data_IF_522280647538
#
_entry.id   IF_522280647538
#
_cell.length_a   1.000
_cell.length_b   1.000
_cell.length_c   1.000
_cell.angle_alpha   90.00
_cell.angle_beta   90.00
_cell.angle_gamma   90.00
#
_symmetry.space_group_name_H-M   'P 1'
#
loop_
_entity.id
_entity.type
_entity.pdbx_description
1 polymer ?
#
# COMPACT_ATOMS: atom_id res chain seq x y z
N UNK A 1 -28.37 9.64 11.18
CA UNK A 1 -27.41 10.66 11.09
C UNK A 1 -25.80 10.45 11.09
N UNK A 2 -25.47 9.94 9.94
CA UNK A 2 -23.91 10.01 9.73
C UNK A 2 -23.29 11.51 9.93
N UNK A 3 -22.47 11.60 11.06
CA UNK A 3 -21.49 12.55 11.19
C UNK A 3 -20.94 12.80 10.09
N UNK A 4 -20.78 14.29 9.70
CA UNK A 4 -19.69 14.63 8.82
C UNK A 4 -18.31 13.85 8.68
N UNK A 5 -17.51 13.75 7.24
CA UNK A 5 -16.21 13.06 7.55
C UNK A 5 -15.29 14.38 7.84
N UNK A 6 -14.84 14.54 9.10
CA UNK A 6 -14.21 15.03 10.21
C UNK A 6 -12.67 14.63 8.66
N UNK A 7 -11.98 15.05 8.61
CA UNK A 7 -10.95 15.17 7.79
C UNK A 7 -9.68 14.88 8.90
N UNK A 8 -8.75 13.75 8.50
CA UNK A 8 -7.96 13.73 10.08
C UNK A 8 -7.06 14.51 9.77
N UNK A 9 -7.03 14.56 11.80
CA UNK A 9 -5.66 16.10 12.01
C UNK A 9 -4.74 15.42 11.22
N UNK A 10 -3.85 16.47 10.33
CA UNK A 10 -2.17 15.71 9.80
C UNK A 10 -1.68 16.12 10.96
N UNK A 11 0.03 15.86 11.41
CA UNK A 11 0.44 16.17 11.97
C UNK A 11 1.17 17.53 11.13
N UNK A 12 1.75 18.60 12.17
CA UNK A 12 2.54 19.68 11.67
C UNK A 12 3.84 18.94 11.46
N UNK A 13 4.65 19.46 10.59
CA UNK A 13 6.47 19.20 10.36
C UNK A 13 6.98 20.40 10.11
N UNK A 14 7.86 20.83 12.08
CA UNK A 14 8.49 21.63 12.18
C UNK A 14 9.57 22.09 11.63
N UNK A 15 9.90 23.38 11.20
CA UNK A 15 10.94 23.23 10.48
C UNK A 15 12.17 24.00 10.79
N UNK A 16 11.91 24.39 12.15
CA UNK A 16 12.71 25.29 12.99
C UNK A 16 13.15 24.33 14.53
N UNK A 17 13.37 23.42 14.01
CA UNK A 17 13.82 22.42 15.25
C UNK A 17 14.96 22.21 15.09
N UNK A 18 15.77 22.53 16.23
CA UNK A 18 17.27 22.16 16.80
C UNK A 18 17.56 20.43 16.68
N UNK A 19 17.96 19.60 15.26
CA UNK A 19 18.27 18.73 15.26
C UNK A 19 19.56 18.02 15.84
N UNK A 20 19.18 17.75 16.89
CA UNK A 20 20.71 16.22 17.33
C UNK A 20 21.01 15.17 16.99
N UNK A 21 22.51 15.67 16.52
CA UNK A 21 22.77 14.35 15.54
C UNK A 21 22.74 12.67 15.95
N UNK A 22 22.65 12.88 17.07
CA UNK A 22 22.59 11.17 18.15
C UNK A 22 21.13 10.94 18.01
N UNK A 23 20.00 11.90 17.64
CA UNK A 23 18.75 11.73 17.98
C UNK A 23 18.27 10.96 16.17
N UNK A 24 18.69 12.06 15.53
CA UNK A 24 19.40 11.77 13.87
C UNK A 24 19.28 10.34 14.19
N UNK A 25 20.30 10.30 14.01
CA UNK A 25 21.07 8.40 13.86
C UNK A 25 20.02 7.45 14.32
N UNK A 26 19.86 7.37 15.75
CA UNK A 26 18.93 6.65 16.34
C UNK A 26 17.51 6.25 15.90
N UNK A 27 16.47 7.91 15.30
CA UNK A 27 15.55 7.65 14.74
C UNK A 27 15.87 6.77 13.01
N UNK A 28 17.06 7.76 12.47
CA UNK A 28 17.25 6.64 11.22
C UNK A 28 17.12 5.40 10.55
N UNK A 29 18.24 5.29 12.23
CA UNK A 29 18.41 3.31 12.01
C UNK A 29 17.26 2.85 12.35
N UNK A 30 16.31 3.13 13.20
CA UNK A 30 14.99 2.78 13.74
C UNK A 30 14.08 2.77 13.12
N UNK A 31 13.50 3.69 11.43
CA UNK A 31 12.56 3.93 10.29
C UNK A 31 13.43 2.38 9.62
N UNK A 32 14.55 2.41 9.45
CA UNK A 32 15.22 1.91 8.57
C UNK A 32 15.15 0.10 8.71
N UNK A 33 15.23 -0.01 10.28
CA UNK A 33 15.29 -1.42 10.85
C UNK A 33 13.72 -1.89 10.71
N UNK A 34 12.66 -1.22 11.01
CA UNK A 34 11.23 -1.32 11.11
C UNK A 34 10.73 -1.62 9.24
N UNK A 35 11.54 -1.15 8.27
CA UNK A 35 11.31 -1.11 6.75
C UNK A 35 11.99 -2.41 6.46
N UNK A 36 12.77 -2.96 7.51
CA UNK A 36 13.42 -4.72 7.16
C UNK A 36 12.54 -5.78 7.49
N UNK A 37 11.92 -5.14 8.77
CA UNK A 37 10.73 -5.97 8.97
C UNK A 37 10.09 -6.15 8.57
N UNK A 38 9.18 -5.56 7.72
CA UNK A 38 8.07 -4.87 7.17
C UNK A 38 8.22 -5.87 5.88
N UNK A 39 9.34 -6.22 5.18
CA UNK A 39 9.78 -7.43 4.14
C UNK A 39 10.27 -8.80 4.73
N UNK A 40 10.18 -8.69 5.85
CA UNK A 40 10.94 -9.82 6.30
C UNK A 40 9.65 -10.52 7.13
N UNK A 41 8.75 -9.95 7.53
CA UNK A 41 7.32 -10.27 7.69
C UNK A 41 6.27 -11.28 6.76
N UNK A 42 6.63 -10.19 5.78
CA UNK A 42 5.84 -10.34 3.85
C UNK A 42 6.42 -11.38 3.70
N UNK A 43 7.54 -11.61 3.03
CA UNK A 43 8.38 -12.90 2.50
C UNK A 43 8.22 -13.94 3.40
N UNK A 44 8.45 -13.52 4.94
CA UNK A 44 7.90 -15.22 5.75
C UNK A 44 6.30 -15.77 5.72
N UNK A 45 5.47 -14.88 5.21
CA UNK A 45 4.17 -14.96 5.55
C UNK A 45 3.75 -15.68 3.99
N UNK A 46 4.18 -15.00 2.88
CA UNK A 46 3.36 -14.95 1.23
C UNK A 46 3.93 -16.50 0.99
N UNK A 47 2.40 -16.93 0.28
CA UNK A 47 2.34 -17.98 -0.01
C UNK A 47 3.03 -18.03 -1.70
N UNK A 48 3.18 -17.56 -2.37
CA UNK A 48 3.43 -16.75 -3.71
C UNK A 48 5.31 -17.05 -4.07
N UNK A 49 5.89 -17.72 -4.48
CA UNK A 49 6.89 -17.98 -4.97
C UNK A 49 7.65 -16.02 -5.46
N UNK A 50 6.72 -15.66 -6.47
CA UNK A 50 6.85 -14.22 -6.54
C UNK A 50 7.21 -13.63 -5.59
N UNK A 51 6.74 -13.52 -4.33
CA UNK A 51 7.35 -12.55 -3.36
C UNK A 51 8.62 -13.60 -2.74
N UNK A 52 7.96 -15.14 -2.00
CA UNK A 52 8.79 -15.69 -1.05
C UNK A 52 9.97 -15.77 -1.92
N UNK A 53 10.06 -15.88 -3.13
CA UNK A 53 11.62 -16.80 -3.92
C UNK A 53 12.25 -15.39 -4.59
N UNK A 54 11.43 -14.88 -5.44
CA UNK A 54 12.00 -13.58 -6.21
C UNK A 54 12.17 -12.07 -5.57
N UNK A 55 11.90 -12.15 -3.94
CA UNK A 55 11.70 -10.87 -3.89
C UNK A 55 11.16 -9.63 -4.42
N UNK A 56 9.72 -9.91 -5.05
CA UNK A 56 9.13 -8.63 -5.79
C UNK A 56 8.30 -7.94 -4.75
N UNK A 57 8.79 -7.38 -3.41
CA UNK A 57 7.84 -7.13 -2.53
C UNK A 57 8.80 -5.56 -1.75
N UNK A 58 8.33 -4.20 -1.89
CA UNK A 58 8.66 -3.45 -1.69
C UNK A 58 8.25 -2.05 -0.62
N UNK A 59 8.53 -2.29 0.39
CA UNK A 59 8.13 -1.19 1.98
C UNK A 59 8.70 0.06 1.63
N UNK A 60 7.41 0.65 2.25
CA UNK A 60 8.05 2.44 2.26
C UNK A 60 7.71 2.73 3.69
N UNK A 61 8.09 4.10 4.32
CA UNK A 61 7.50 4.64 5.77
C UNK A 61 8.07 6.10 4.80
N UNK A 62 6.57 6.58 5.04
CA UNK A 62 6.67 8.48 4.74
C UNK A 62 6.03 9.06 5.54
N UNK A 63 6.30 10.50 5.35
CA UNK A 63 5.39 11.24 6.47
C UNK A 63 4.45 11.94 5.90
N UNK A 64 3.62 12.72 6.97
CA UNK A 64 2.18 12.61 6.64
C UNK A 64 1.68 13.29 5.42
N UNK A 65 2.73 13.64 4.55
CA UNK A 65 2.63 14.18 3.21
C UNK A 65 2.86 12.86 2.11
N UNK A 66 3.11 12.37 2.19
CA UNK A 66 3.33 11.45 1.72
C UNK A 66 5.07 11.07 1.17
N UNK A 67 5.48 11.60 1.90
CA UNK A 67 7.25 12.02 1.18
C UNK A 67 7.97 11.07 1.86
N UNK A 68 8.59 10.05 1.32
CA UNK A 68 9.02 9.16 1.26
C UNK A 68 10.53 9.65 2.34
N UNK A 69 10.09 9.00 3.41
CA UNK A 69 11.52 8.76 4.31
C UNK A 69 12.61 7.72 4.02
N UNK A 70 12.12 6.56 4.34
CA UNK A 70 12.70 5.25 4.08
C UNK A 70 12.06 4.28 2.80
N UNK A 71 12.51 3.34 2.04
CA UNK A 71 11.82 3.25 1.15
C UNK A 71 12.51 2.73 -0.08
N UNK A 72 11.72 2.08 -1.41
CA UNK A 72 12.97 1.65 -2.33
C UNK A 72 12.38 2.26 -3.94
N UNK A 73 11.13 2.76 -4.13
CA UNK A 73 10.30 3.52 -4.95
C UNK A 73 9.65 4.36 -4.39
N UNK A 74 9.72 5.48 -5.29
CA UNK A 74 9.60 6.78 -5.14
C UNK A 74 8.20 7.08 -4.41
N UNK A 75 7.91 8.40 -4.54
CA UNK A 75 6.66 9.23 -3.27
C UNK A 75 5.37 8.84 -4.40
N UNK A 76 4.56 7.89 -3.89
CA UNK A 76 3.18 7.63 -5.00
C UNK A 76 2.06 7.79 -3.96
N UNK A 77 2.09 8.27 -2.88
CA UNK A 77 0.96 8.71 -1.78
C UNK A 77 0.05 9.69 -2.01
N UNK A 78 0.59 10.78 -2.46
CA UNK A 78 0.55 11.94 -2.33
C UNK A 78 -1.05 12.14 -3.68
N UNK A 79 -0.26 11.51 -5.00
CA UNK A 79 -1.11 11.19 -6.11
C UNK A 79 -2.54 10.53 -6.09
N UNK A 80 -2.14 9.23 -5.19
CA UNK A 80 -3.45 8.04 -4.77
C UNK A 80 -4.47 8.84 -3.92
N UNK A 81 -3.89 10.01 -2.83
CA UNK A 81 -4.52 10.43 -1.81
C UNK A 81 -5.39 11.87 -2.37
N UNK A 82 -4.88 12.34 -3.43
CA UNK A 82 -5.00 13.72 -4.17
C UNK A 82 -7.07 13.48 -4.32
N UNK A 83 -7.46 12.72 -5.03
CA UNK A 83 -8.66 12.21 -4.97
C UNK A 83 -9.41 12.02 -4.17
N UNK A 84 -9.06 11.45 -3.01
CA UNK A 84 -9.83 10.50 -1.66
C UNK A 84 -10.49 11.62 -0.93
N UNK A 85 -11.41 10.90 -1.01
CA UNK A 85 -12.96 12.02 -0.31
C UNK A 85 -13.18 11.04 0.86
N UNK A 86 -12.88 9.50 0.99
CA UNK A 86 -13.50 9.06 1.96
C UNK A 86 -12.76 9.12 3.60
N UNK A 87 -12.96 9.29 4.81
CA UNK A 87 -12.68 9.45 6.09
C UNK A 87 -11.38 8.24 5.87
N UNK A 88 -10.21 8.92 6.41
CA UNK A 88 -9.15 8.02 6.96
C UNK A 88 -9.10 8.19 8.32
N UNK A 89 -8.94 6.78 8.91
CA UNK A 89 -9.33 6.47 10.54
C UNK A 89 -7.88 5.43 10.89
N UNK A 90 -7.73 5.60 12.11
CA UNK A 90 -7.35 4.26 12.87
C UNK A 90 -7.43 3.30 12.42
N UNK A 91 -6.93 1.86 11.81
CA UNK A 91 -6.81 0.81 11.48
C UNK A 91 -7.53 0.66 10.19
N UNK A 92 -7.71 1.61 9.64
CA UNK A 92 -7.98 1.46 7.83
C UNK A 92 -6.72 0.69 6.70
N UNK A 93 -7.08 0.04 6.32
CA UNK A 93 -6.22 -0.46 5.08
C UNK A 93 -6.54 -0.63 3.93
N UNK A 94 -5.77 0.63 2.80
CA UNK A 94 -6.34 0.76 1.73
C UNK A 94 -5.45 -0.18 0.81
N UNK A 95 -6.07 -0.52 -0.52
CA UNK A 95 -5.80 -1.38 -1.61
C UNK A 95 -6.07 -0.69 -2.67
N UNK A 96 -5.03 -0.50 -3.52
CA UNK A 96 -5.24 -0.23 -5.41
C UNK A 96 -4.19 -1.44 -5.97
N UNK A 97 -4.95 -1.53 -7.44
CA UNK A 97 -3.18 -2.24 -8.16
C UNK A 97 -3.71 -1.37 -9.73
N UNK A 98 -4.64 0.03 -9.49
CA UNK A 98 -4.65 0.86 -10.83
C UNK A 98 -3.28 1.86 -11.12
N UNK A 99 -2.47 1.71 -11.98
CA UNK A 99 -1.32 2.41 -12.35
C UNK A 99 -1.49 3.87 -12.87
N UNK A 100 -2.95 4.15 -12.70
CA UNK A 100 -3.67 5.83 -13.26
C UNK A 100 -3.81 6.37 -11.92
N UNK A 101 -3.65 5.58 -10.51
CA UNK A 101 -4.09 6.87 -9.59
C UNK A 101 -2.95 6.52 -8.49
N UNK A 102 -1.48 6.05 -8.87
CA UNK A 102 -0.33 6.32 -8.06
C UNK A 102 0.64 7.00 -8.97
N UNK A 103 0.69 8.25 -9.65
CA UNK A 103 1.61 8.67 -11.06
C UNK A 103 2.16 7.28 -10.92
N UNK A 104 2.01 6.02 -11.37
CA UNK A 104 2.36 5.22 -12.67
C UNK A 104 3.24 4.47 -11.80
N UNK A 105 3.30 4.33 -9.97
CA UNK A 105 4.23 3.88 -9.90
C UNK A 105 4.10 2.17 -9.66
N UNK A 106 2.54 1.68 -9.76
CA UNK A 106 2.05 0.63 -10.03
C UNK A 106 2.56 0.51 -11.50
N UNK A 107 3.65 -0.29 -11.98
CA UNK A 107 3.88 -0.36 -13.30
C UNK A 107 2.83 -1.28 -14.02
N UNK A 108 2.31 -2.62 -13.57
CA UNK A 108 1.21 -3.33 -14.03
C UNK A 108 0.09 -3.64 -12.98
N UNK A 109 -0.95 -4.44 -13.81
CA UNK A 109 -2.09 -4.60 -12.90
C UNK A 109 -1.81 -5.91 -11.59
N UNK A 110 -0.58 -6.79 -12.17
CA UNK A 110 -0.07 -7.45 -10.92
C UNK A 110 0.65 -6.87 -9.76
N UNK A 111 0.71 -5.55 -9.57
CA UNK A 111 1.44 -5.21 -8.47
C UNK A 111 0.48 -4.51 -7.41
N UNK A 112 0.25 -5.12 -6.51
CA UNK A 112 -0.87 -4.66 -5.76
C UNK A 112 0.20 -3.90 -4.08
N UNK A 113 -0.56 -2.56 -4.11
CA UNK A 113 -0.44 -1.53 -3.31
C UNK A 113 -1.19 -1.32 -1.96
N UNK A 114 -0.43 -1.90 -0.73
CA UNK A 114 -1.38 -1.23 0.20
C UNK A 114 -0.84 -0.30 0.72
N UNK A 115 -1.86 0.64 1.67
CA UNK A 115 -1.32 1.87 2.33
C UNK A 115 -2.04 1.62 3.30
N UNK A 116 -1.58 1.86 5.20
CA UNK A 116 -1.70 2.56 6.30
C UNK A 116 -1.08 3.34 6.22
N UNK A 117 -2.60 3.91 6.98
CA UNK A 117 -2.34 5.32 8.09
C UNK A 117 -1.86 4.85 9.00
N UNK A 118 -1.32 5.84 9.41
CA UNK A 118 -0.06 5.72 11.17
C UNK A 118 -0.36 6.85 12.02
N UNK A 119 -0.95 6.96 13.11
CA UNK A 119 -1.41 7.97 13.82
C UNK A 119 -0.62 7.79 15.17
N UNK A 120 -1.01 8.86 15.59
CA UNK A 120 0.07 8.97 17.54
C UNK A 120 -0.76 10.23 17.97
N UNK A 121 -1.25 10.37 18.83
CA UNK A 121 -1.97 11.16 19.83
C UNK A 121 -3.25 11.85 19.22
N UNK A 122 -3.80 10.90 18.02
CA UNK A 122 -5.08 10.93 17.24
C UNK A 122 -4.52 11.65 15.82
N UNK A 123 -3.56 12.52 15.95
CA UNK A 123 -2.81 13.23 14.33
C UNK A 123 -2.44 11.85 13.37
N UNK A 124 -2.54 12.40 11.64
CA UNK A 124 -1.71 11.11 11.17
C UNK A 124 -0.34 11.72 10.84
N UNK A 125 0.59 11.19 11.77
CA UNK A 125 1.89 11.39 11.50
C UNK A 125 2.77 10.17 10.04
N UNK A 126 2.18 10.06 9.20
CA UNK A 126 2.42 9.30 8.28
C UNK A 126 1.77 8.25 7.60
N UNK A 127 2.74 7.58 6.97
CA UNK A 127 2.04 6.11 6.36
C UNK A 127 3.07 5.18 5.60
N UNK A 128 2.52 4.16 6.48
CA UNK A 128 3.02 2.93 5.93
C UNK A 128 2.47 2.37 4.48
N UNK A 129 4.05 1.56 3.54
CA UNK A 129 3.07 1.22 2.52
C UNK A 129 4.46 -0.28 2.00
N UNK A 130 3.49 -1.82 1.45
CA UNK A 130 3.82 -2.29 0.81
C UNK A 130 3.32 -2.78 -0.78
N UNK A 131 4.00 -3.26 -1.48
CA UNK A 131 4.08 -3.41 -3.05
C UNK A 131 4.16 -5.38 -2.36
N UNK A 132 3.20 -5.83 -2.92
CA UNK A 132 3.64 -7.44 -3.79
C UNK A 132 3.02 -7.48 -5.02
N UNK A 133 4.04 -8.48 -5.77
CA UNK A 133 3.67 -8.65 -6.71
C UNK A 133 3.11 -9.65 -6.75
N UNK A 134 1.29 -9.74 -7.12
CA UNK A 134 0.43 -11.16 -7.14
C UNK A 134 1.06 -11.90 -8.60
N UNK A 135 0.84 -13.22 -7.93
CA UNK A 135 1.59 -14.62 -9.17
C UNK A 135 -0.31 -14.41 -9.98
N UNK A 136 -1.25 -13.60 -9.82
CA UNK A 136 -2.09 -13.49 -10.72
C UNK A 136 -3.38 -12.40 -10.22
N UNK A 137 -3.36 -11.30 -11.23
CA UNK A 137 -4.47 -10.36 -11.20
C UNK A 137 -5.77 -10.55 -12.03
N UNK A 138 -6.11 -11.59 -12.23
CA UNK A 138 -6.94 -12.05 -13.07
C UNK A 138 -7.34 -11.48 -14.63
N UNK A 139 -6.12 -11.24 -15.33
CA UNK A 139 -5.85 -11.51 -16.84
C UNK A 139 -6.45 -12.56 -17.63
N UNK A 140 -5.86 -12.55 -18.70
CA UNK A 140 -6.68 -13.77 -19.41
C UNK A 140 -5.78 -14.41 -19.93
N UNK A 141 -4.72 -14.51 -19.32
CA UNK A 141 -3.92 -15.82 -19.33
C UNK A 141 -3.27 -16.35 -17.35
N UNK A 142 -3.40 -17.42 -17.30
CA UNK A 142 -1.95 -17.57 -16.10
C UNK A 142 -0.83 -16.62 -15.81
N UNK A 143 -0.30 -16.44 -14.74
CA UNK A 143 0.29 -15.28 -14.28
C UNK A 143 0.04 -13.92 -14.60
N UNK A 144 -0.79 -13.18 -15.57
CA UNK A 144 -1.54 -12.23 -15.61
C UNK A 144 -1.08 -11.57 -16.61
N UNK A 145 0.37 -11.43 -17.30
CA UNK A 145 1.30 -10.84 -17.86
C UNK A 145 0.93 -11.57 -19.82
N UNK A 146 -0.35 -10.80 -19.93
CA UNK A 146 -0.43 -11.09 -21.58
C UNK A 146 0.40 -10.28 -22.67
N UNK A 147 1.50 -10.70 -23.34
CA UNK A 147 2.34 -10.11 -24.11
C UNK A 147 1.11 -9.27 -25.54
N UNK A 148 0.11 -10.06 -25.61
CA UNK A 148 -0.96 -9.62 -26.97
C UNK A 148 -1.97 -8.77 -26.06
N UNK A 149 -2.48 -8.24 -24.90
CA UNK A 149 -3.14 -6.82 -24.80
C UNK A 149 -2.68 -6.03 -25.34
N UNK A 150 -3.78 -5.09 -25.88
CA UNK A 150 -4.04 -3.45 -26.39
C UNK A 150 -4.88 -2.85 -25.78
N UNK A 151 -5.35 -3.30 -24.71
CA UNK A 151 -5.79 -2.16 -23.67
C UNK A 151 -5.19 -2.95 -22.65
N UNK A 152 -5.60 -1.80 -21.42
CA UNK A 152 -4.87 -2.42 -19.48
C UNK A 152 -6.85 -3.07 -19.49
N UNK A 153 -7.72 -3.22 -19.87
CA UNK A 153 -9.03 -4.04 -19.42
C UNK A 153 -8.51 -5.55 -20.41
N UNK A 154 -7.83 -6.07 -20.89
CA UNK A 154 -7.03 -6.90 -21.26
C UNK A 154 -5.93 -7.77 -19.71
N UNK A 155 -5.22 -7.40 -19.22
CA UNK A 155 -4.46 -7.04 -18.46
C UNK A 155 -4.77 -7.90 -16.85
N UNK A 156 -6.07 -7.67 -16.43
CA UNK A 156 -6.56 -8.05 -15.54
C UNK A 156 -7.59 -7.54 -14.66
N UNK A 157 -7.53 -7.37 -13.27
CA UNK A 157 -8.62 -6.83 -12.56
C UNK A 157 -7.60 -5.22 -12.21
N UNK A 158 -8.00 -4.34 -12.71
CA UNK A 158 -8.06 -2.79 -11.76
C UNK A 158 -8.52 -2.72 -10.76
N UNK A 159 -7.60 -2.65 -9.76
CA UNK A 159 -8.66 -2.11 -8.47
C UNK A 159 -7.88 -1.32 -8.00
N UNK A 160 -9.16 -0.06 -7.73
CA UNK A 160 -9.19 1.30 -7.66
C UNK A 160 -8.82 1.59 -6.21
N UNK A 161 -8.47 2.52 -5.84
CA UNK A 161 -7.81 2.78 -4.53
C UNK A 161 -8.71 2.49 -3.57
N UNK A 162 -9.27 1.57 -2.82
CA UNK A 162 -10.31 1.00 -1.58
C UNK A 162 -9.89 0.89 -0.15
N UNK A 163 -10.78 1.00 0.56
CA UNK A 163 -10.29 0.46 2.15
C UNK A 163 -10.82 -1.19 1.83
N UNK A 164 -9.84 -2.67 2.27
CA UNK A 164 -9.92 -3.66 2.53
C UNK A 164 -9.85 -3.77 3.85
N UNK A 165 -9.47 -2.63 4.92
CA UNK A 165 -9.92 -2.84 5.98
C UNK A 165 -10.47 -1.75 6.21
N UNK A 166 -11.41 -1.34 7.71
CA UNK A 166 -12.19 -0.07 7.70
C UNK A 166 -11.93 -0.13 9.19
N UNK A 167 -11.92 0.81 9.96
CA UNK A 167 -11.31 0.67 11.34
C UNK A 167 -11.05 -0.54 12.25
N UNK A 168 -10.38 -1.59 11.79
CA UNK A 168 -9.75 -2.52 11.73
C UNK A 168 -11.03 -3.70 11.42
N UNK A 169 -12.00 -3.61 10.82
CA UNK A 169 -12.80 -4.30 10.27
C UNK A 169 -12.78 -4.48 8.93
N UNK A 170 -12.30 -5.99 8.85
CA UNK A 170 -11.80 -6.82 7.33
C UNK A 170 -13.49 -6.28 6.25
N UNK A 171 -13.30 -5.80 5.39
CA UNK A 171 -14.20 -5.86 4.16
C UNK A 171 -14.63 -6.49 3.05
N UNK A 172 -15.34 -8.12 3.72
CA UNK A 172 -15.35 -9.47 3.20
C UNK A 172 -16.02 -9.21 1.78
N UNK A 173 -17.10 -8.61 1.97
CA UNK A 173 -17.90 -8.40 0.04
C UNK A 173 -16.93 -7.56 -0.56
N UNK A 174 -15.90 -6.49 -0.47
CA UNK A 174 -15.10 -6.22 -1.30
C UNK A 174 -14.19 -6.92 -1.58
N UNK A 175 -13.44 -7.66 -0.54
CA UNK A 175 -12.62 -8.68 -0.56
C UNK A 175 -12.28 -9.68 -1.42
N UNK A 176 -13.91 -10.29 -1.07
CA UNK A 176 -14.51 -11.18 -2.09
C UNK A 176 -14.91 -11.16 -3.12
N UNK A 177 -15.16 -9.97 -3.47
CA UNK A 177 -15.16 -10.04 -5.20
C UNK A 177 -13.88 -9.55 -5.54
N UNK A 178 -13.03 -8.78 -5.13
CA UNK A 178 -11.45 -8.76 -5.67
C UNK A 178 -10.97 -10.54 -6.20
N UNK A 179 -11.35 -11.59 -5.01
CA UNK A 179 -10.45 -12.56 -4.67
C UNK A 179 -11.24 -13.20 -5.93
N UNK A 180 -12.50 -13.49 -5.79
CA UNK A 180 -13.21 -14.33 -7.08
C UNK A 180 -13.02 -13.81 -8.28
N UNK A 181 -12.01 -12.81 -8.73
CA UNK A 181 -11.60 -12.47 -9.84
C UNK A 181 -10.23 -13.08 -10.08
N UNK A 182 -9.48 -13.70 -9.23
CA UNK A 182 -8.26 -14.37 -9.14
C UNK A 182 -8.20 -15.84 -9.95
N UNK A 183 -7.34 -16.50 -10.40
CA UNK A 183 -7.01 -17.56 -10.06
C UNK A 183 -6.86 -18.73 -9.19
N UNK A 184 -5.86 -17.69 -8.15
CA UNK A 184 -5.21 -18.90 -7.03
C UNK A 184 -6.01 -17.52 -5.97
N UNK A 185 -7.50 -17.43 -5.55
CA UNK A 185 -7.36 -16.60 -4.59
C UNK A 185 -6.95 -17.15 -3.30
N UNK A 186 -6.96 -18.38 -2.73
CA UNK A 186 -6.05 -18.18 -1.31
C UNK A 186 -4.87 -17.89 -1.72
N UNK A 187 -3.77 -17.82 -2.18
CA UNK A 187 -2.64 -17.09 -2.45
C UNK A 187 -2.29 -15.81 -2.64
N UNK A 188 -3.66 -15.02 -3.52
CA UNK A 188 -3.90 -13.77 -3.13
C UNK A 188 -3.77 -12.77 -1.90
N UNK A 189 -4.77 -14.08 -1.53
CA UNK A 189 -5.34 -13.40 0.10
C UNK A 189 -4.32 -13.68 0.90
N UNK A 190 -3.47 -14.49 1.06
CA UNK A 190 -2.46 -14.87 1.87
C UNK A 190 -1.53 -13.86 1.84
N UNK A 191 -0.68 -13.47 0.27
CA UNK A 191 0.13 -12.13 -0.10
C UNK A 191 -0.44 -11.04 0.26
#
# INVERSE_FOLDING_TARGET
MATVHEKPRIAEIPTDVEVDPVTLDIIEGALKSARFEMDAVLFRSAMSPVIREQHDEFPMITDPKGRMIVGQFGAYINEMMEEWDRGIYPGDVILTSDPFKCSASISHTNDWLVLVPIFYDDELVGWASQFGHMMDCGGPLPGSLPTGARTIFEEGLIIPPLKIVERGEVQQDVLGLILNNMRLPEMNRAD
#
